data_IF_801620510810
#
_entry.id   IF_801620510810
#
_cell.length_a   1.000
_cell.length_b   1.000
_cell.length_c   1.000
_cell.angle_alpha   90.00
_cell.angle_beta   90.00
_cell.angle_gamma   90.00
#
_symmetry.space_group_name_H-M   'P 1'
#
loop_
_entity.id
_entity.type
_entity.pdbx_description
1 polymer ?
#
# COMPACT_ATOMS: atom_id res chain seq x y z
N UNK A 1 -11.29 12.88 3.32
CA UNK A 1 -11.56 11.77 2.05
C UNK A 1 -11.49 10.34 2.01
N UNK A 2 -12.15 9.75 1.80
CA UNK A 2 -12.03 8.31 1.35
C UNK A 2 -11.19 7.71 1.40
N UNK A 3 -11.16 6.31 2.28
CA UNK A 3 -10.12 5.32 2.19
C UNK A 3 -9.94 4.48 1.07
N UNK A 4 -11.44 4.73 0.16
CA UNK A 4 -11.80 3.55 -0.20
C UNK A 4 -11.21 4.38 -1.81
N UNK A 5 -11.28 6.07 -1.86
CA UNK A 5 -10.85 6.05 -3.61
C UNK A 5 -9.15 6.14 -3.46
N UNK A 6 -8.53 5.74 -2.95
CA UNK A 6 -7.40 5.36 -2.36
C UNK A 6 -6.91 3.81 -2.87
N UNK A 7 -7.60 3.14 -2.01
CA UNK A 7 -7.53 1.21 -2.42
C UNK A 7 -7.96 1.35 -4.19
N UNK A 8 -8.85 2.09 -4.33
CA UNK A 8 -9.84 1.94 -5.89
C UNK A 8 -8.53 2.39 -7.05
N UNK A 9 -7.62 3.62 -6.59
CA UNK A 9 -6.07 3.74 -6.90
C UNK A 9 -4.92 2.97 -7.43
N UNK A 10 -5.06 2.63 -6.31
CA UNK A 10 -3.82 1.61 -6.08
C UNK A 10 -3.86 0.58 -6.88
N UNK A 11 -5.22 -0.35 -7.06
CA UNK A 11 -5.71 -1.34 -7.22
C UNK A 11 -5.96 -1.11 -8.94
N UNK A 12 -6.07 0.25 -9.48
CA UNK A 12 -6.06 -0.07 -10.97
C UNK A 12 -4.10 0.48 -11.66
N UNK A 13 -3.43 1.09 -10.33
CA UNK A 13 -2.15 0.56 -10.49
C UNK A 13 -1.16 -0.66 -10.71
N UNK A 14 -1.84 -1.80 -9.59
CA UNK A 14 -1.68 -3.13 -9.78
C UNK A 14 -2.64 -3.94 -9.77
N UNK A 15 -3.47 -4.23 -10.75
CA UNK A 15 -4.14 -4.83 -11.53
C UNK A 15 -4.37 -6.44 -10.44
N UNK A 16 -5.02 -6.70 -10.25
CA UNK A 16 -5.04 -8.24 -8.71
C UNK A 16 -3.88 -7.83 -7.31
N UNK A 17 -4.07 -6.56 -7.09
CA UNK A 17 -3.33 -6.56 -5.91
C UNK A 17 -4.66 -6.10 -4.63
N UNK A 18 -4.40 -6.81 -3.78
CA UNK A 18 -5.27 -6.48 -2.70
C UNK A 18 -4.73 -5.26 -1.96
N UNK A 19 -5.65 -3.89 -1.47
CA UNK A 19 -5.60 -3.09 -0.97
C UNK A 19 -6.85 -2.68 0.10
N UNK A 20 -5.93 -2.50 1.38
CA UNK A 20 -6.77 -2.54 2.60
C UNK A 20 -6.06 -0.77 3.20
N UNK A 21 -7.00 -0.21 3.36
CA UNK A 21 -6.90 1.19 3.90
C UNK A 21 -7.51 1.20 5.65
N UNK A 22 -6.27 1.39 6.14
CA UNK A 22 -7.11 1.69 7.72
C UNK A 22 -6.72 3.12 8.15
N UNK A 23 -7.19 3.26 8.98
CA UNK A 23 -6.79 4.35 9.83
C UNK A 23 -7.59 5.41 10.53
N UNK A 24 -6.80 5.79 12.22
CA UNK A 24 -7.92 6.14 12.86
C UNK A 24 -7.47 7.82 13.07
N UNK A 25 -7.78 8.75 12.20
CA UNK A 25 -7.36 10.03 12.00
C UNK A 25 -6.53 10.64 11.90
N UNK A 26 -5.21 10.20 12.94
CA UNK A 26 -4.05 10.73 13.04
C UNK A 26 -2.87 10.16 12.00
N UNK A 27 -3.15 8.94 12.29
CA UNK A 27 -2.68 7.67 11.30
C UNK A 27 -2.86 6.93 10.58
N UNK A 28 -2.66 6.85 9.26
CA UNK A 28 -3.28 6.13 8.03
C UNK A 28 -2.36 5.14 7.12
N UNK A 29 -2.73 3.84 7.74
CA UNK A 29 -2.04 2.47 7.35
C UNK A 29 -2.97 1.69 6.08
N UNK A 30 -2.09 2.06 4.71
CA UNK A 30 -1.98 1.27 3.65
C UNK A 30 -1.55 -0.13 3.53
N UNK A 31 -2.33 -1.14 3.66
CA UNK A 31 -1.93 -2.50 3.11
C UNK A 31 -2.04 -2.91 1.55
N UNK A 32 -1.05 -3.26 1.00
CA UNK A 32 -0.78 -3.84 -0.42
C UNK A 32 -0.22 -5.06 -0.73
N UNK A 33 -1.10 -5.91 -1.20
CA UNK A 33 -0.64 -7.38 -0.95
C UNK A 33 -0.87 -7.47 -2.38
N UNK A 34 0.32 -7.76 -3.35
CA UNK A 34 0.37 -8.74 -4.67
C UNK A 34 1.54 -9.38 -4.78
N UNK A 35 1.39 -10.26 -5.86
CA UNK A 35 2.19 -11.28 -6.85
C UNK A 35 3.23 -10.46 -7.02
N UNK A 36 3.16 -9.57 -7.78
CA UNK A 36 3.97 -8.70 -8.65
C UNK A 36 5.14 -8.57 -7.04
N UNK A 37 4.99 -8.47 -6.43
CA UNK A 37 6.05 -8.39 -5.27
C UNK A 37 7.24 -9.22 -4.82
N UNK A 38 6.84 -10.55 -5.13
CA UNK A 38 7.14 -11.82 -5.47
C UNK A 38 8.95 -11.74 -6.02
N UNK A 39 9.47 -12.08 -5.49
CA UNK A 39 11.20 -11.82 -5.95
C UNK A 39 11.74 -10.91 -5.72
N UNK A 40 11.00 -9.80 -5.63
CA UNK A 40 11.33 -8.43 -5.11
C UNK A 40 11.98 -8.43 -3.88
N UNK A 41 13.23 -7.27 -3.60
CA UNK A 41 13.45 -7.01 -2.17
C UNK A 41 12.75 -5.84 -1.48
N UNK A 42 13.00 -6.21 -0.28
CA UNK A 42 11.40 -5.36 0.57
C UNK A 42 11.76 -3.67 0.55
N UNK A 43 12.97 -3.65 0.36
CA UNK A 43 13.30 -1.84 -0.68
C UNK A 43 12.72 -1.63 -1.81
N UNK A 44 13.16 -2.82 -2.74
CA UNK A 44 12.04 -2.05 -3.96
C UNK A 44 10.79 -2.39 -3.71
N UNK A 45 10.09 -3.05 -3.26
CA UNK A 45 8.69 -3.29 -3.13
C UNK A 45 8.21 -2.08 -2.28
N UNK A 46 8.88 -1.44 -1.33
CA UNK A 46 8.60 -0.30 -0.56
C UNK A 46 8.53 0.95 -1.48
N UNK A 47 10.02 0.78 -2.47
CA UNK A 47 10.55 2.06 -3.35
C UNK A 47 9.20 1.90 -4.64
N UNK A 48 8.78 0.91 -4.99
CA UNK A 48 8.09 0.83 -6.09
C UNK A 48 6.29 1.25 -5.71
N UNK A 49 5.84 0.91 -4.30
CA UNK A 49 4.45 1.63 -4.18
C UNK A 49 4.83 3.06 -3.46
N UNK A 50 5.50 3.24 -2.79
CA UNK A 50 6.08 4.56 -2.88
C UNK A 50 5.84 5.38 -3.52
N UNK A 51 6.36 5.08 -4.84
CA UNK A 51 6.43 5.61 -6.00
C UNK A 51 5.15 6.19 -6.48
N UNK A 52 4.53 4.99 -6.51
CA UNK A 52 3.19 4.96 -6.93
C UNK A 52 2.06 5.72 -6.24
N UNK A 53 2.01 5.64 -4.78
CA UNK A 53 1.40 6.44 -3.47
C UNK A 53 1.99 8.18 -3.33
N UNK A 54 3.32 8.15 -3.83
CA UNK A 54 3.75 9.79 -3.65
C UNK A 54 3.15 10.58 -4.25
N UNK A 55 2.28 10.31 -5.38
CA UNK A 55 1.49 11.34 -6.38
C UNK A 55 0.00 11.56 -4.98
N UNK A 56 -0.42 10.46 -4.39
CA UNK A 56 -1.40 10.94 -3.64
C UNK A 56 -1.27 11.07 -2.41
N UNK A 57 0.44 10.96 -1.89
CA UNK A 57 0.45 12.10 -0.72
C UNK A 57 0.96 13.18 -0.91
N UNK A 58 1.35 13.81 -2.33
CA UNK A 58 1.11 14.84 -2.99
C UNK A 58 0.33 15.76 -2.98
N UNK A 59 -1.07 14.97 -2.48
CA UNK A 59 -2.26 16.01 -2.50
C UNK A 59 -2.31 16.64 -0.91
N UNK A 60 -1.74 16.35 0.03
CA UNK A 60 -1.20 17.80 1.10
C UNK A 60 -2.36 17.00 2.19
N UNK A 61 -2.94 16.15 2.18
CA UNK A 61 -3.50 15.59 3.73
C UNK A 61 -2.53 14.47 4.66
N UNK A 62 -1.76 14.33 3.67
CA UNK A 62 -0.97 12.80 4.74
C UNK A 62 -0.12 13.25 5.18
N UNK A 63 -0.45 14.02 6.80
CA UNK A 63 1.05 14.14 7.68
C UNK A 63 1.98 12.83 8.13
N UNK A 64 1.69 11.82 7.99
CA UNK A 64 2.34 10.13 8.26
C UNK A 64 1.03 9.05 7.60
N UNK A 65 1.43 8.38 6.61
CA UNK A 65 0.78 7.38 5.83
C UNK A 65 1.87 6.32 6.09
N UNK A 66 1.47 5.51 6.83
CA UNK A 66 2.46 4.34 6.71
C UNK A 66 1.77 3.08 5.11
N UNK A 67 2.84 2.43 4.49
CA UNK A 67 2.47 2.07 3.17
C UNK A 67 3.32 0.66 3.56
N UNK A 68 2.57 -0.80 3.86
CA UNK A 68 2.64 -2.02 3.76
C UNK A 68 2.86 -2.72 2.68
N UNK A 69 3.89 -3.65 1.75
CA UNK A 69 3.94 -3.52 0.47
C UNK A 69 4.13 -5.04 0.73
N UNK A 70 3.43 -6.36 0.45
CA UNK A 70 3.37 -7.60 0.99
C UNK A 70 3.49 -8.56 0.05
N UNK A 71 3.87 -9.47 -0.11
CA UNK A 71 3.41 -10.47 -1.04
C UNK A 71 2.65 -11.29 -0.17
N UNK A 72 1.49 -12.20 -1.08
CA UNK A 72 0.62 -13.08 -0.49
C UNK A 72 1.49 -14.24 0.39
N UNK A 73 2.85 -14.77 0.37
CA UNK A 73 3.49 -15.39 1.04
C UNK A 73 3.84 -14.86 2.70
N UNK A 74 4.38 -13.22 2.20
CA UNK A 74 4.35 -13.19 3.44
C UNK A 74 3.59 -12.07 4.32
N UNK A 75 2.51 -11.96 3.81
CA UNK A 75 0.91 -11.60 4.88
C UNK A 75 0.59 -12.76 5.01
N UNK A 76 1.19 -14.30 4.65
CA UNK A 76 0.45 -15.17 5.62
C UNK A 76 1.88 -15.49 6.72
N UNK A 77 2.74 -14.94 6.28
CA UNK A 77 3.96 -15.34 7.40
C UNK A 77 3.86 -14.52 8.71
N UNK A 78 3.20 -12.93 8.55
CA UNK A 78 3.35 -12.01 9.71
C UNK A 78 2.06 -12.22 10.01
N UNK A 79 0.95 -13.22 9.94
CA UNK A 79 0.07 -14.03 11.00
C UNK A 79 0.36 -15.11 12.01
N UNK A 80 1.10 -15.71 12.14
CA UNK A 80 1.76 -16.56 12.67
C UNK A 80 2.32 -15.93 14.39
#
# INVERSE_FOLDING_TARGET
MEIEAVAQLIRQGIPGAEVQVSGDGSHFDAVVVSEVFEGLTPIKKQRLVMDTVKPQIASGELHALSIKTLTPAQAADQGN
#
